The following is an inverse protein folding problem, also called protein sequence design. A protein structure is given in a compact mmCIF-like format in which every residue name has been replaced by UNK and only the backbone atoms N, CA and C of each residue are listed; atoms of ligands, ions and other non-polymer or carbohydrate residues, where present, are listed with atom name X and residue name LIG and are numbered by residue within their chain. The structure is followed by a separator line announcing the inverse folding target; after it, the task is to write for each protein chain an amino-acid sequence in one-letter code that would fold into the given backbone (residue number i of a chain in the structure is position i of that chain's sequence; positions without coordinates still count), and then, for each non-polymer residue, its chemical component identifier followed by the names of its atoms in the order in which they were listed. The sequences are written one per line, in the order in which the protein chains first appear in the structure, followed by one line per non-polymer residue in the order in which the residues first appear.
data_IF_810581209192
#
_entry.id   IF_810581209192
#
_cell.length_a   1.000
_cell.length_b   1.000
_cell.length_c   1.000
_cell.angle_alpha   90.00
_cell.angle_beta   90.00
_cell.angle_gamma   90.00
#
_symmetry.space_group_name_H-M   'P 1'
#
loop_
_entity.id
_entity.type
_entity.pdbx_description
1 polymer ?
#
# COMPACT_ATOMS: atom_id res chain seq x y z
N UNK A 1 -4.72 11.02 9.17
CA UNK A 1 -5.34 10.06 8.34
C UNK A 1 -4.99 11.43 7.11
N UNK A 2 -4.26 12.44 7.30
CA UNK A 2 -3.65 13.33 5.71
C UNK A 2 -3.43 12.44 4.65
N UNK A 3 -2.88 11.71 4.90
CA UNK A 3 -2.22 11.15 3.66
C UNK A 3 -3.42 10.26 2.92
N UNK A 4 -4.03 9.09 3.48
CA UNK A 4 -5.26 8.53 3.14
C UNK A 4 -6.33 9.43 2.85
N UNK A 5 -7.15 10.32 3.77
CA UNK A 5 -8.21 10.68 2.98
C UNK A 5 -7.71 12.01 1.72
N UNK A 6 -6.43 12.17 2.16
CA UNK A 6 -6.16 13.08 0.14
C UNK A 6 -6.34 12.22 -0.77
N UNK A 7 -5.38 10.40 -0.53
CA UNK A 7 -5.92 9.69 -1.83
C UNK A 7 -7.16 9.48 -2.04
N UNK A 8 -7.83 9.01 -1.21
CA UNK A 8 -9.44 8.63 -1.28
C UNK A 8 -10.17 9.81 -1.99
N UNK A 9 -10.02 11.25 -1.12
CA UNK A 9 -11.04 12.13 -1.92
C UNK A 9 -10.38 12.30 -3.00
N UNK A 10 -8.86 12.26 -3.37
CA UNK A 10 -8.80 12.43 -5.12
C UNK A 10 -9.49 11.22 -6.01
N UNK A 11 -9.21 10.07 -5.53
CA UNK A 11 -10.34 9.18 -6.06
C UNK A 11 -12.02 9.43 -6.35
N UNK A 12 -12.32 10.06 -5.29
CA UNK A 12 -13.81 10.27 -5.06
C UNK A 12 -13.89 10.87 -6.40
N UNK A 13 -13.05 11.97 -6.10
CA UNK A 13 -13.36 13.13 -6.79
C UNK A 13 -13.15 12.66 -9.04
N UNK A 14 -12.03 12.34 -9.03
CA UNK A 14 -11.56 12.00 -10.46
C UNK A 14 -13.03 10.75 -10.83
N UNK A 15 -13.55 10.08 -9.84
CA UNK A 15 -15.22 8.93 -10.27
C UNK A 15 -16.50 10.77 -10.30
N UNK A 16 -16.33 10.82 -9.67
CA UNK A 16 -16.99 12.27 -9.93
C UNK A 16 -17.39 12.79 -11.29
N UNK A 17 -15.88 12.52 -11.90
CA UNK A 17 -15.74 13.21 -13.06
C UNK A 17 -15.41 15.08 -12.74
N UNK A 18 -14.73 15.18 -11.80
CA UNK A 18 -13.40 16.01 -11.88
C UNK A 18 -12.03 16.34 -12.93
N UNK A 19 -12.22 17.25 -13.73
CA UNK A 19 -11.36 17.05 -14.68
C UNK A 19 -9.89 17.00 -13.79
N UNK A 20 -9.11 16.16 -14.77
CA UNK A 20 -7.84 15.56 -14.62
C UNK A 20 -6.76 16.66 -14.29
N UNK A 21 -6.91 17.75 -15.38
CA UNK A 21 -5.78 19.00 -14.85
C UNK A 21 -6.13 19.94 -14.42
N UNK A 22 -7.57 19.88 -13.70
CA UNK A 22 -8.42 20.64 -12.23
C UNK A 22 -6.86 21.28 -11.50
N UNK A 23 -6.75 22.61 -11.21
CA UNK A 23 -6.57 23.47 -10.52
C UNK A 23 -6.30 22.12 -8.68
N UNK A 24 -7.56 21.79 -8.56
CA UNK A 24 -7.53 21.37 -6.92
C UNK A 24 -6.89 19.83 -6.99
N UNK A 25 -7.26 19.12 -7.66
CA UNK A 25 -6.67 17.72 -7.97
C UNK A 25 -5.04 17.93 -8.07
N UNK A 26 -4.48 18.62 -9.21
CA UNK A 26 -3.28 18.74 -9.49
C UNK A 26 -2.46 19.48 -8.05
N UNK A 27 -2.98 19.89 -7.16
CA UNK A 27 -2.81 20.73 -6.30
C UNK A 27 -2.53 19.41 -5.25
N UNK A 28 -3.73 18.57 -4.93
CA UNK A 28 -3.41 17.11 -4.12
C UNK A 28 -2.14 16.47 -4.81
N UNK A 29 -2.27 15.95 -6.14
CA UNK A 29 -1.62 15.17 -6.26
C UNK A 29 -0.23 15.07 -6.33
N UNK A 30 0.53 16.65 -6.28
CA UNK A 30 1.59 17.21 -6.19
C UNK A 30 2.08 17.35 -5.10
N UNK A 31 1.14 17.90 -3.65
CA UNK A 31 1.30 17.23 -2.55
C UNK A 31 1.62 15.83 -1.99
N UNK A 32 0.82 14.84 -2.47
CA UNK A 32 1.26 13.90 -2.33
C UNK A 32 2.72 13.55 -2.97
N UNK A 33 2.62 13.96 -3.99
CA UNK A 33 4.13 12.84 -5.01
C UNK A 33 5.23 14.09 -4.39
N UNK A 34 5.22 15.08 -3.28
CA UNK A 34 6.18 15.71 -2.48
C UNK A 34 6.72 14.71 -1.37
N UNK A 35 5.82 13.93 -1.38
CA UNK A 35 5.68 13.11 -0.07
C UNK A 35 6.48 11.75 0.07
N UNK A 36 6.55 11.44 -1.09
CA UNK A 36 6.61 9.65 -1.06
C UNK A 36 8.48 9.46 -0.50
N UNK A 37 8.56 8.82 0.39
CA UNK A 37 9.52 8.74 0.69
C UNK A 37 10.68 7.60 0.27
N UNK A 38 11.95 8.23 -0.12
CA UNK A 38 12.80 7.52 -1.17
C UNK A 38 14.04 7.60 -0.28
N UNK A 39 14.48 8.01 0.91
CA UNK A 39 15.35 8.09 1.47
C UNK A 39 15.67 7.10 2.78
N UNK A 40 14.46 7.30 3.40
CA UNK A 40 14.83 6.46 4.70
C UNK A 40 14.57 5.27 4.32
N UNK A 41 14.94 4.66 5.55
CA UNK A 41 14.47 3.22 5.06
C UNK A 41 14.15 2.94 7.06
N UNK A 42 13.22 2.44 7.07
CA UNK A 42 12.33 1.83 8.14
C UNK A 42 12.60 0.70 8.87
N UNK A 43 12.03 0.94 9.70
CA UNK A 43 11.93 -0.53 10.19
C UNK A 43 11.41 -2.32 9.73
N UNK A 44 10.64 -1.62 8.64
CA UNK A 44 10.79 -2.68 7.03
C UNK A 44 11.85 -3.34 6.74
N UNK A 45 13.03 -2.76 6.93
CA UNK A 45 14.21 -2.31 6.44
C UNK A 45 14.85 -4.22 6.62
N UNK A 46 14.34 -4.67 7.99
CA UNK A 46 14.55 -5.58 8.57
C UNK A 46 14.81 -6.81 8.23
N UNK A 47 13.45 -6.74 7.69
CA UNK A 47 12.86 -7.89 6.45
C UNK A 47 13.26 -8.12 5.48
N UNK A 48 13.12 -6.50 5.04
CA UNK A 48 13.96 -6.32 3.61
C UNK A 48 15.21 -5.92 3.13
N UNK A 49 16.24 -6.02 3.95
CA UNK A 49 17.28 -5.41 3.07
C UNK A 49 17.75 -4.94 2.09
N UNK A 50 18.26 -4.17 1.65
CA UNK A 50 18.64 -3.48 0.63
C UNK A 50 17.53 -3.40 -0.50
N UNK A 51 16.32 -3.55 0.14
CA UNK A 51 14.95 -2.99 -1.20
C UNK A 51 14.74 -1.37 -0.91
N UNK A 52 15.10 -0.63 -2.07
CA UNK A 52 14.76 0.72 -1.67
C UNK A 52 13.83 1.17 -1.16
N UNK A 53 13.80 2.49 -0.62
CA UNK A 53 12.28 3.10 0.21
C UNK A 53 11.37 3.66 -1.14
N UNK A 54 10.57 3.43 -1.23
CA UNK A 54 9.26 4.24 -2.24
C UNK A 54 7.91 4.50 -1.62
N UNK A 55 7.49 4.21 -0.23
CA UNK A 55 6.57 4.26 0.09
C UNK A 55 5.68 5.46 0.30
N UNK A 56 4.95 5.60 0.59
CA UNK A 56 3.76 6.60 2.00
C UNK A 56 3.25 6.66 3.30
N UNK A 57 3.49 7.50 4.32
CA UNK A 57 2.67 6.85 4.99
C UNK A 57 1.74 7.89 5.54
N UNK A 58 0.25 6.85 6.36
CA UNK A 58 -0.34 7.77 7.04
C UNK A 58 -0.36 9.46 7.19
N UNK A 59 0.99 9.61 7.91
CA UNK A 59 0.73 10.93 8.49
C UNK A 59 1.12 12.06 7.50
N UNK A 60 1.15 13.26 7.97
CA UNK A 60 2.09 13.83 7.45
C UNK A 60 3.59 13.56 7.12
N UNK A 61 4.25 13.24 7.94
CA UNK A 61 5.77 13.10 7.93
C UNK A 61 6.07 11.54 8.55
N UNK A 62 6.07 10.54 8.63
CA UNK A 62 6.44 9.68 9.79
C UNK A 62 7.47 8.20 8.53
N UNK A 63 8.49 9.07 8.29
CA UNK A 63 9.54 8.38 7.32
C UNK A 63 9.82 6.94 7.52
N UNK A 64 9.96 6.16 8.92
CA UNK A 64 10.49 5.31 9.63
C UNK A 64 9.13 4.31 9.22
N UNK A 65 8.18 4.40 9.37
CA UNK A 65 6.78 3.66 9.33
C UNK A 65 5.96 3.80 8.26
N UNK A 66 6.16 3.92 6.66
CA UNK A 66 5.48 4.01 5.74
C UNK A 66 4.35 2.57 5.43
N UNK A 67 3.25 2.36 5.25
CA UNK A 67 2.13 1.28 4.80
C UNK A 67 1.96 1.05 3.49
N UNK A 68 1.86 -0.34 3.15
CA UNK A 68 1.24 -0.57 2.07
C UNK A 68 0.17 0.03 1.28
N UNK A 69 -0.49 0.28 2.16
CA UNK A 69 -2.31 0.60 2.34
C UNK A 69 -2.27 1.92 1.46
N UNK A 70 -1.78 3.16 2.33
CA UNK A 70 -1.77 4.36 1.67
C UNK A 70 -0.80 4.48 0.70
N UNK A 71 0.32 3.57 0.40
CA UNK A 71 1.16 3.83 -0.67
C UNK A 71 0.69 3.37 -1.81
N UNK A 72 -0.40 1.94 -2.07
CA UNK A 72 -1.28 1.30 -2.79
C UNK A 72 -2.26 2.86 -3.26
N UNK A 73 -2.59 3.04 -2.69
CA UNK A 73 -3.70 4.38 -2.72
C UNK A 73 -3.38 5.51 -3.71
N UNK A 74 -2.24 6.25 -2.82
CA UNK A 74 -1.44 7.38 -3.35
C UNK A 74 -0.65 6.92 -5.03
N UNK A 75 -0.40 6.15 -4.92
CA UNK A 75 0.27 5.64 -6.05
C UNK A 75 -0.73 5.21 -6.84
N UNK A 76 -1.92 4.62 -7.37
CA UNK A 76 -3.09 4.28 -8.05
C UNK A 76 -3.64 5.87 -8.44
N UNK A 77 -3.52 7.06 -7.13
CA UNK A 77 -4.04 8.27 -7.62
C UNK A 77 -3.10 8.56 -8.48
N UNK A 78 -1.82 8.82 -8.29
CA UNK A 78 -1.03 9.80 -9.02
C UNK A 78 -0.62 9.24 -10.32
N UNK A 79 -1.11 7.35 -10.63
CA UNK A 79 -0.35 7.35 -11.78
C UNK A 79 -1.75 7.61 -12.94
N UNK A 80 -3.28 8.61 -12.49
CA UNK A 80 -3.92 9.18 -12.97
C UNK A 80 -3.79 10.39 -13.19
N UNK A 81 -3.12 11.11 -12.44
CA UNK A 81 -2.49 12.39 -12.89
C UNK A 81 -2.20 12.97 -14.27
N UNK A 82 -2.50 14.16 -14.68
CA UNK A 82 -2.11 14.63 -16.05
C UNK A 82 -0.44 15.16 -15.91
N UNK A 83 0.18 15.58 -15.09
CA UNK A 83 1.20 16.16 -14.88
C UNK A 83 2.28 14.71 -14.98
N UNK A 84 3.07 14.96 -15.77
CA UNK A 84 4.06 13.54 -15.94
C UNK A 84 4.96 13.51 -14.58
N UNK A 85 5.65 14.79 -14.07
CA UNK A 85 6.49 14.87 -13.37
C UNK A 85 5.79 14.37 -12.20
N UNK A 86 4.39 14.59 -11.56
CA UNK A 86 4.00 13.63 -10.51
C UNK A 86 3.98 12.15 -10.87
N UNK A 87 4.30 11.70 -11.76
CA UNK A 87 4.50 10.43 -12.21
C UNK A 87 5.79 9.41 -11.98
N UNK A 88 6.55 10.46 -11.44
CA UNK A 88 8.15 9.85 -11.93
C UNK A 88 8.55 9.09 -10.39
N UNK A 89 7.64 9.23 -9.25
CA UNK A 89 7.84 8.10 -8.17
C UNK A 89 7.30 6.50 -8.14
N UNK A 90 6.53 6.71 -9.68
CA UNK A 90 5.79 5.63 -9.98
C UNK A 90 6.19 4.28 -9.82
N UNK A 91 7.74 3.81 -10.63
CA UNK A 91 8.19 2.91 -10.79
C UNK A 91 9.17 2.70 -9.18
N UNK A 92 9.47 3.51 -8.40
CA UNK A 92 10.10 2.91 -7.10
C UNK A 92 9.05 2.85 -6.37
N UNK A 93 7.66 2.99 -6.35
CA UNK A 93 6.60 2.56 -5.60
C UNK A 93 5.92 1.11 -5.99
N UNK A 94 6.15 0.82 -7.06
CA UNK A 94 6.03 -0.73 -7.72
C UNK A 94 7.17 -1.38 -6.47
N UNK A 95 8.63 -1.12 -7.22
CA UNK A 95 9.64 -1.64 -6.56
C UNK A 95 9.37 -1.99 -5.17
N UNK A 96 8.97 -0.74 -4.27
CA UNK A 96 8.68 -1.32 -2.87
C UNK A 96 7.36 -1.99 -2.64
N UNK A 97 5.87 -2.01 -3.39
CA UNK A 97 5.15 -2.45 -2.78
C UNK A 97 5.55 -4.16 -3.46
N UNK A 98 6.10 -4.20 -4.70
CA UNK A 98 6.24 -5.54 -5.04
C UNK A 98 7.21 -6.11 -3.68
N UNK A 99 8.55 -5.27 -3.34
CA UNK A 99 9.48 -5.89 -2.33
C UNK A 99 8.94 -6.40 -1.18
N UNK A 100 7.64 -5.75 -0.79
CA UNK A 100 6.90 -5.47 0.67
C UNK A 100 5.78 -6.94 0.80
N UNK A 101 5.80 -7.58 -0.38
CA UNK A 101 5.02 -9.05 -0.45
C UNK A 101 5.51 -9.97 0.63
N UNK A 102 4.77 -10.62 1.06
CA UNK A 102 5.02 -11.70 2.21
C UNK A 102 5.14 -12.91 1.58
N UNK A 103 5.71 -13.84 1.42
CA UNK A 103 5.68 -15.51 1.02
C UNK A 103 4.90 -15.99 0.38
N UNK A 104 3.58 -15.62 1.42
CA UNK A 104 1.88 -16.19 0.88
C UNK A 104 1.35 -15.62 0.05
N UNK A 105 2.30 -14.77 -0.46
CA UNK A 105 1.42 -14.35 -1.35
C UNK A 105 0.98 -12.30 -1.00
N UNK A 106 0.23 -12.56 -0.01
CA UNK A 106 -0.48 -11.06 0.65
C UNK A 106 0.80 -10.05 1.62
N UNK A 107 -0.04 -9.10 1.76
CA UNK A 107 0.58 -8.35 2.05
C UNK A 107 0.00 -7.78 3.81
N UNK A 108 0.90 -7.21 4.66
CA UNK A 108 0.40 -6.45 6.00
C UNK A 108 0.91 -5.43 5.77
N UNK A 109 0.52 -4.81 6.76
CA UNK A 109 0.45 -2.99 6.69
C UNK A 109 1.93 -2.39 6.58
N UNK A 110 3.08 -3.08 7.43
CA UNK A 110 3.94 -1.77 7.66
C UNK A 110 5.20 -3.10 7.20
N UNK A 111 4.91 -4.48 7.89
CA UNK A 111 5.93 -5.66 7.56
C UNK A 111 5.64 -6.80 6.77
N UNK A 112 6.70 -6.94 6.31
CA UNK A 112 6.76 -8.55 5.18
C UNK A 112 7.44 -9.29 6.38
N UNK A 113 6.43 -10.65 6.37
CA UNK A 113 6.90 -11.62 7.17
C UNK A 113 6.21 -11.46 8.83
N UNK A 114 5.74 -10.32 8.97
CA UNK A 114 4.95 -10.71 10.49
C UNK A 114 3.86 -11.42 11.07
N UNK A 115 4.31 -12.56 10.79
CA UNK A 115 3.32 -13.72 10.99
C UNK A 115 3.15 -14.93 12.41
N UNK A 116 4.52 -14.06 13.32
CA UNK A 116 4.94 -14.56 14.59
C UNK A 116 4.05 -15.04 15.60
N UNK A 117 2.55 -15.81 14.87
CA UNK A 117 1.64 -16.23 15.75
C UNK A 117 1.69 -16.20 17.69
N UNK A 118 2.69 -16.94 17.72
CA UNK A 118 2.86 -17.66 19.30
C UNK A 118 2.99 -16.69 19.90
N UNK A 119 3.80 -15.16 19.46
CA UNK A 119 3.73 -14.09 20.31
C UNK A 119 2.47 -13.48 20.50
N UNK A 120 1.18 -14.28 20.23
CA UNK A 120 -0.36 -13.68 20.80
C UNK A 120 -0.70 -14.79 21.94
N UNK A 121 0.53 -15.61 22.45
CA UNK A 121 -0.38 -16.37 23.37
C UNK A 121 0.56 -15.90 24.57
N UNK A 122 1.59 -15.09 25.00
CA UNK A 122 1.98 -14.24 25.43
C UNK A 122 1.19 -13.21 26.86
N UNK A 123 1.46 -13.32 27.93
CA UNK A 123 0.49 -12.47 28.95
C UNK A 123 0.62 -11.06 28.43
N UNK A 124 1.61 -10.65 27.81
CA UNK A 124 1.39 -9.00 27.13
C UNK A 124 0.25 -9.08 25.77
N UNK A 125 0.08 -10.16 25.62
CA UNK A 125 -0.52 -9.71 24.22
C UNK A 125 -2.26 -10.09 24.27
N UNK A 126 -2.87 -9.77 25.56
CA UNK A 126 -4.09 -9.24 25.63
C UNK A 126 -5.27 -9.06 24.72
N UNK A 127 -4.76 -8.16 24.18
CA UNK A 127 -5.26 -7.70 22.50
C UNK A 127 -5.43 -8.23 21.09
N UNK A 128 -4.45 -9.00 21.50
CA UNK A 128 -4.37 -10.52 20.51
C UNK A 128 -3.59 -9.56 18.74
N UNK A 129 -3.17 -8.58 18.85
CA UNK A 129 -2.90 -7.32 17.55
C UNK A 129 -1.33 -7.45 17.66
N UNK A 130 -0.67 -7.87 18.10
CA UNK A 130 0.79 -7.70 18.26
C UNK A 130 1.47 -7.86 17.00
N UNK A 131 0.90 -8.65 16.32
CA UNK A 131 1.61 -8.63 14.89
C UNK A 131 0.58 -8.02 13.59
N UNK A 132 1.66 -7.72 12.37
CA UNK A 132 1.21 -7.36 11.08
C UNK A 132 0.83 -8.28 9.97
N UNK A 133 0.05 -9.39 10.24
CA UNK A 133 0.16 -10.49 9.38
C UNK A 133 -0.45 -10.39 7.92
N UNK A 134 -0.36 -10.59 6.80
CA UNK A 134 -1.17 -9.75 5.71
C UNK A 134 -2.43 -10.60 5.93
N UNK A 135 -3.43 -9.58 5.19
CA UNK A 135 -4.57 -9.41 5.37
C UNK A 135 -4.67 -9.25 4.15
N UNK A 136 -6.54 -9.11 3.68
CA UNK A 136 -7.22 -9.41 2.54
C UNK A 136 -7.22 -7.99 2.03
N UNK A 137 -7.76 -7.39 2.93
CA UNK A 137 -7.80 -5.89 2.15
C UNK A 137 -6.74 -4.86 2.15
N UNK A 138 -5.94 -5.18 2.54
CA UNK A 138 -4.84 -4.59 2.59
C UNK A 138 -3.73 -5.47 0.91
N UNK A 139 -3.76 -6.33 1.00
CA UNK A 139 -3.72 -7.42 -0.55
C UNK A 139 -4.27 -7.12 -1.51
N UNK A 140 -5.72 -6.96 -1.54
CA UNK A 140 -6.68 -6.61 -2.69
C UNK A 140 -6.24 -5.18 -3.12
N UNK A 141 -5.54 -4.13 -2.07
CA UNK A 141 -5.81 -2.34 -2.88
C UNK A 141 -3.66 -2.85 -3.34
N UNK A 142 -2.89 -3.68 -2.80
CA UNK A 142 -1.76 -3.61 -3.39
C UNK A 142 -1.77 -4.53 -4.78
N UNK A 143 -2.59 -5.45 -5.22
CA UNK A 143 -3.17 -5.78 -6.51
C UNK A 143 -3.64 -5.24 -7.11
N UNK A 144 -4.80 -4.37 -6.76
CA UNK A 144 -5.45 -3.07 -7.83
C UNK A 144 -4.22 -2.02 -8.38
N UNK A 145 -3.75 -1.60 -7.49
CA UNK A 145 -2.72 -0.65 -7.52
C UNK A 145 -1.88 -0.86 -8.64
N UNK A 146 -1.55 -2.03 -8.35
CA UNK A 146 -0.12 -3.29 -9.55
C UNK A 146 -0.96 -3.18 -10.83
N UNK A 147 -1.52 -3.69 -10.81
CA UNK A 147 -3.25 -3.89 -11.96
C UNK A 147 -3.32 -2.60 -12.45
N UNK A 148 -3.54 -1.57 -11.98
CA UNK A 148 -3.68 -0.03 -12.71
C UNK A 148 -2.66 0.05 -13.47
N UNK A 149 -1.56 0.16 -12.84
CA UNK A 149 -0.30 0.76 -13.41
C UNK A 149 0.62 -0.10 -14.21
N UNK A 150 0.11 -1.61 -14.56
CA UNK A 150 0.38 -2.01 -15.44
C UNK A 150 1.89 -2.34 -15.77
N UNK A 151 2.78 -2.37 -14.79
CA UNK A 151 4.06 -2.26 -14.93
C UNK A 151 4.44 -3.99 -14.77
N UNK A 152 5.30 -4.75 -15.78
CA UNK A 152 5.66 -5.86 -15.89
C UNK A 152 5.92 -6.44 -14.70
N UNK A 153 6.82 -5.47 -13.41
CA UNK A 153 7.55 -5.89 -12.40
C UNK A 153 6.35 -6.20 -11.57
N UNK A 154 5.55 -5.87 -11.40
CA UNK A 154 4.04 -6.60 -10.76
C UNK A 154 3.45 -7.94 -11.40
N UNK A 155 3.62 -8.53 -12.20
CA UNK A 155 2.74 -9.55 -12.91
C UNK A 155 2.63 -10.72 -11.96
N UNK A 156 3.92 -11.01 -11.40
CA UNK A 156 4.11 -12.34 -9.97
C UNK A 156 3.91 -12.09 -9.38
N UNK A 157 3.75 -10.70 -8.53
CA UNK A 157 3.04 -10.32 -7.52
C UNK A 157 1.58 -10.31 -7.41
N UNK A 158 0.99 -9.94 -8.22
CA UNK A 158 -0.55 -9.72 -9.02
C UNK A 158 -0.88 -11.38 -9.02
N UNK A 159 0.04 -12.10 -9.38
CA UNK A 159 -0.97 -13.68 -9.59
C UNK A 159 -0.64 -14.03 -7.96
N UNK A 160 0.37 -13.82 -7.31
CA UNK A 160 0.23 -14.47 -6.13
C UNK A 160 -0.56 -13.85 -4.87
N UNK A 161 -0.81 -12.47 -4.86
CA UNK A 161 -1.69 -11.71 -4.17
C UNK A 161 -3.33 -12.41 -4.99
N UNK A 162 -3.76 -12.65 -5.85
CA UNK A 162 -4.99 -12.99 -6.48
C UNK A 162 -5.13 -14.47 -5.91
N UNK A 163 -3.87 -15.54 -6.16
CA UNK A 163 -3.95 -16.77 -5.09
C UNK A 163 -4.57 -16.25 -4.11
N UNK A 164 -3.78 -15.50 -3.03
CA UNK A 164 -3.97 -15.26 -1.51
C UNK A 164 -5.22 -15.04 -1.63
N UNK A 165 -5.79 -14.41 -2.22
CA UNK A 165 -7.18 -13.58 -1.66
C UNK A 165 -8.49 -14.74 -2.05
N UNK A 166 -7.56 -16.15 -2.96
CA UNK A 166 -8.49 -16.96 -3.57
C UNK A 166 -8.55 -17.77 -2.09
N UNK A 167 -7.81 -18.05 -1.48
CA UNK A 167 -7.52 -19.04 -0.42
C UNK A 167 -8.27 -18.69 1.40
N UNK A 168 -7.87 -17.22 1.21
CA UNK A 168 -8.34 -16.79 2.17
C UNK A 168 -10.08 -16.86 2.59
N UNK A 169 -10.32 -16.68 1.40
CA UNK A 169 -11.82 -16.51 0.83
C UNK A 169 -12.90 -17.57 2.04
N UNK A 170 -14.13 -16.74 2.62
CA UNK A 170 -14.83 -17.32 3.69
C UNK A 170 -15.77 -18.21 2.76
N UNK A 171 -15.97 -19.37 3.52
CA UNK A 171 -17.12 -20.37 2.19
C UNK A 171 -18.47 -19.58 2.46
N UNK A 172 -19.05 -18.69 3.11
CA UNK A 172 -20.17 -18.05 2.59
C UNK A 172 -20.08 -16.69 1.18
N UNK A 173 -18.51 -17.07 0.73
CA UNK A 173 -18.28 -15.63 -0.16
C UNK A 173 -17.59 -14.68 0.11
N UNK A 174 -17.68 -14.15 1.38
CA UNK A 174 -16.78 -12.83 2.09
C UNK A 174 -15.72 -12.73 2.00
N UNK A 175 -15.26 -11.51 2.55
CA UNK A 175 -13.96 -11.32 2.97
C UNK A 175 -14.03 -10.95 4.19
N UNK A 176 -12.66 -11.46 5.21
CA UNK A 176 -12.31 -10.32 6.68
C UNK A 176 -11.65 -8.77 6.24
N UNK A 177 -12.77 -7.97 6.77
CA UNK A 177 -12.32 -6.68 6.98
C UNK A 177 -11.01 -5.92 7.90
N UNK A 178 -10.07 -6.52 7.77
CA UNK A 178 -9.15 -6.07 8.89
C UNK A 178 -8.87 -4.35 9.27
N UNK A 179 -9.39 -3.26 8.42
CA UNK A 179 -8.80 -1.99 8.84
C UNK A 179 -10.15 -0.92 8.26
N UNK A 180 -11.25 -2.04 7.96
CA UNK A 180 -12.61 -1.46 7.90
C UNK A 180 -13.28 -1.38 6.09
#
# INVERSE_FOLDING_TARGET
SPMWDTGLAVHAMLEAGEPKNGARLNKAMRWMADRQVCDVSGDWATHRPGLRPGGWAFQYANDHYPDVDDSAVVAMALDRASDPKVKQGLPRAVEWIVGMQSKNGGWGSFDAENSHYHLNHIPFADHGALLDPPTEDVTARCVGMLAQIGDEAGNDAIERGLSYLRETQQPDGSWFGRWG
#
